data_IF_748539404193
#
_entry.id   IF_748539404193
#
_cell.length_a   1.000
_cell.length_b   1.000
_cell.length_c   1.000
_cell.angle_alpha   90.00
_cell.angle_beta   90.00
_cell.angle_gamma   90.00
#
_symmetry.space_group_name_H-M   'P 1'
#
loop_
_entity.id
_entity.type
_entity.pdbx_description
1 polymer ?
#
# COMPACT_ATOMS: atom_id res chain seq x y z
N UNK A 1 -18.84 -47.57 35.73
CA UNK A 1 -18.98 -46.12 35.63
C UNK A 1 -17.66 -45.31 35.34
N UNK A 2 -17.47 -45.56 33.83
CA UNK A 2 -16.56 -44.92 33.32
C UNK A 2 -16.49 -42.98 32.96
N UNK A 3 -15.60 -42.37 34.01
CA UNK A 3 -15.47 -41.09 33.87
C UNK A 3 -15.05 -40.99 32.79
N UNK A 4 -16.07 -40.47 31.80
CA UNK A 4 -15.49 -39.16 30.44
C UNK A 4 -14.84 -38.28 31.15
N UNK A 5 -13.26 -38.56 31.15
CA UNK A 5 -12.31 -37.11 31.05
C UNK A 5 -12.71 -36.02 29.70
N UNK A 6 -13.33 -35.06 29.50
CA UNK A 6 -12.96 -33.91 28.70
C UNK A 6 -11.66 -33.49 28.31
N UNK A 7 -11.23 -34.28 27.97
CA UNK A 7 -9.86 -33.62 27.60
C UNK A 7 -10.34 -32.15 26.95
N UNK A 8 -10.49 -31.91 27.39
CA UNK A 8 -10.12 -29.62 27.07
C UNK A 8 -9.08 -29.55 26.23
N UNK A 9 -9.08 -29.72 24.66
CA UNK A 9 -7.85 -29.15 23.98
C UNK A 9 -6.57 -27.83 24.30
N UNK A 10 -5.98 -28.17 25.48
CA UNK A 10 -5.52 -27.13 25.90
C UNK A 10 -4.24 -25.88 24.69
N UNK A 11 -4.63 -26.48 23.33
CA UNK A 11 -4.26 -25.77 22.28
C UNK A 11 -5.53 -24.58 21.75
N UNK A 12 -6.64 -24.76 22.20
CA UNK A 12 -7.48 -23.55 21.93
C UNK A 12 -6.60 -21.91 22.57
N UNK A 13 -6.19 -22.03 23.51
CA UNK A 13 -5.89 -20.72 24.32
C UNK A 13 -5.13 -20.48 23.26
N UNK A 14 -3.59 -20.72 22.68
CA UNK A 14 -2.56 -20.32 21.87
C UNK A 14 -2.74 -19.56 20.42
N UNK A 15 -4.19 -19.87 20.21
CA UNK A 15 -4.11 -18.93 18.71
C UNK A 15 -4.31 -17.43 18.93
N UNK A 16 -4.98 -17.08 20.05
CA UNK A 16 -5.38 -15.83 19.95
C UNK A 16 -3.71 -15.17 19.94
N UNK A 17 -3.40 -15.57 20.72
CA UNK A 17 -1.68 -14.98 20.92
C UNK A 17 -0.73 -14.83 20.11
N UNK A 18 -0.92 -15.86 18.96
CA UNK A 18 -0.52 -16.18 17.47
C UNK A 18 -0.93 -15.50 16.77
N UNK A 19 -1.95 -14.93 16.42
CA UNK A 19 -2.61 -13.88 15.81
C UNK A 19 -2.28 -12.67 16.03
N UNK A 20 -2.09 -12.19 16.96
CA UNK A 20 -1.82 -10.92 17.78
C UNK A 20 -0.05 -10.51 17.77
N UNK A 21 0.39 -11.55 17.91
CA UNK A 21 2.04 -11.60 17.14
C UNK A 21 2.77 -12.09 15.70
N UNK A 22 1.44 -12.13 15.07
CA UNK A 22 1.56 -12.23 13.50
C UNK A 22 0.99 -10.62 12.74
N UNK A 23 0.00 -10.13 13.37
CA UNK A 23 -0.34 -8.83 13.76
C UNK A 23 0.99 -7.70 13.59
N UNK A 24 1.29 -7.93 14.82
CA UNK A 24 3.09 -7.14 15.18
C UNK A 24 4.04 -7.23 14.11
N UNK A 25 4.05 -8.47 14.06
CA UNK A 25 5.45 -9.20 12.68
C UNK A 25 5.17 -8.36 11.55
N UNK A 26 3.84 -7.97 11.09
CA UNK A 26 3.35 -7.78 9.56
C UNK A 26 3.67 -6.37 9.53
N UNK A 27 3.17 -5.76 10.65
CA UNK A 27 3.08 -4.04 11.17
C UNK A 27 4.85 -3.74 11.18
N UNK A 28 5.36 -4.46 11.62
CA UNK A 28 6.97 -4.46 11.78
C UNK A 28 7.54 -4.17 9.98
N UNK A 29 7.23 -5.60 9.67
CA UNK A 29 7.69 -5.60 8.20
C UNK A 29 7.17 -4.43 7.49
N UNK A 30 5.44 -3.65 7.53
CA UNK A 30 5.39 -2.81 6.57
C UNK A 30 6.13 -1.47 7.20
N UNK A 31 6.67 -1.40 7.97
CA UNK A 31 7.13 0.29 8.55
C UNK A 31 8.46 -0.28 8.48
N UNK A 32 8.98 -1.73 7.94
CA UNK A 32 10.48 -1.65 7.63
C UNK A 32 10.44 -1.50 6.39
N UNK A 33 10.00 -1.64 5.28
CA UNK A 33 9.83 -1.62 4.18
C UNK A 33 10.02 -0.58 3.05
N UNK A 34 9.59 0.15 3.91
CA UNK A 34 9.82 1.62 2.91
C UNK A 34 11.02 2.30 3.06
N UNK A 35 12.12 1.94 4.61
CA UNK A 35 13.38 2.49 4.00
C UNK A 35 14.07 1.59 3.51
N UNK A 36 14.15 0.45 3.02
CA UNK A 36 14.67 -0.65 1.74
C UNK A 36 14.19 -0.50 0.82
N UNK A 37 12.79 -0.16 0.40
CA UNK A 37 12.38 0.29 -0.74
C UNK A 37 13.38 1.58 -1.33
N UNK A 38 13.24 2.71 0.08
CA UNK A 38 13.98 3.60 -0.54
C UNK A 38 15.42 3.51 -0.97
N UNK A 39 15.82 2.97 0.16
CA UNK A 39 17.56 2.94 -0.43
C UNK A 39 17.36 1.49 -2.14
N UNK A 40 16.22 1.03 -2.15
CA UNK A 40 16.26 0.62 -3.55
C UNK A 40 16.51 1.39 -4.59
N UNK A 41 14.98 2.14 -4.70
CA UNK A 41 14.89 3.25 -5.75
C UNK A 41 15.97 4.22 -5.91
N UNK A 42 16.95 4.22 -4.47
CA UNK A 42 17.97 5.06 -5.29
C UNK A 42 19.01 4.59 -5.93
N UNK A 43 19.16 3.34 -5.86
CA UNK A 43 19.93 2.56 -7.02
C UNK A 43 20.02 2.72 -8.18
N UNK A 44 18.26 2.46 -8.66
CA UNK A 44 18.07 2.83 -10.11
C UNK A 44 19.02 3.63 -10.78
N UNK A 45 19.87 3.14 -11.52
CA UNK A 45 20.42 4.08 -12.98
C UNK A 45 19.17 4.92 -13.77
N UNK A 46 19.16 6.25 -13.54
CA UNK A 46 18.05 6.88 -14.30
C UNK A 46 19.03 7.26 -15.80
N UNK A 47 20.58 7.01 -15.88
CA UNK A 47 21.22 7.39 -17.13
C UNK A 47 20.69 6.88 -18.27
N UNK A 48 19.56 7.13 -18.69
CA UNK A 48 19.09 6.39 -19.75
C UNK A 48 18.86 7.19 -20.96
N UNK A 49 19.12 6.85 -22.05
CA UNK A 49 18.27 7.42 -23.29
C UNK A 49 17.53 8.24 -23.59
N UNK A 50 17.24 9.35 -23.76
CA UNK A 50 16.31 10.47 -24.09
C UNK A 50 15.21 9.55 -25.30
N UNK A 51 13.89 9.38 -25.02
CA UNK A 51 12.94 9.58 -25.90
C UNK A 51 12.86 10.36 -26.78
N UNK A 52 13.56 10.66 -27.97
CA UNK A 52 12.93 11.87 -28.88
C UNK A 52 11.78 12.48 -28.79
N UNK A 53 10.60 11.12 -29.26
CA UNK A 53 8.96 11.36 -29.83
C UNK A 53 8.51 11.94 -28.45
N UNK A 54 8.73 11.33 -26.98
CA UNK A 54 8.25 11.60 -26.05
C UNK A 54 8.85 13.35 -25.53
N UNK A 55 10.36 13.25 -25.61
CA UNK A 55 11.27 14.98 -25.93
C UNK A 55 9.87 15.52 -26.16
N UNK A 56 9.52 15.35 -27.88
CA UNK A 56 8.81 16.41 -28.51
C UNK A 56 7.52 17.06 -27.73
N UNK A 57 6.92 15.76 -27.86
CA UNK A 57 5.57 15.72 -26.65
C UNK A 57 5.16 16.47 -25.33
N UNK A 58 6.29 16.38 -24.89
CA UNK A 58 6.77 17.52 -23.33
C UNK A 58 7.44 18.62 -23.34
N UNK A 59 7.84 18.91 -24.35
CA UNK A 59 8.43 20.71 -24.94
C UNK A 59 7.28 21.37 -25.16
N UNK A 60 5.85 21.17 -25.29
CA UNK A 60 5.05 22.49 -25.31
C UNK A 60 4.77 22.91 -24.09
N UNK A 61 4.91 24.04 -23.99
CA UNK A 61 4.88 24.91 -23.11
C UNK A 61 4.42 24.75 -21.79
N UNK A 62 3.07 24.69 -21.96
CA UNK A 62 1.80 24.51 -20.51
C UNK A 62 1.82 23.37 -20.38
N UNK A 63 2.51 21.84 -20.44
CA UNK A 63 2.46 20.87 -20.16
C UNK A 63 3.19 20.25 -18.52
N UNK A 64 1.78 19.98 -17.54
CA UNK A 64 1.95 19.52 -16.19
C UNK A 64 2.30 18.22 -16.69
N UNK A 65 3.20 17.63 -15.31
CA UNK A 65 2.73 15.77 -15.04
C UNK A 65 2.52 15.33 -13.41
N UNK A 66 1.97 14.52 -13.75
CA UNK A 66 1.24 13.76 -12.27
C UNK A 66 2.11 12.18 -12.47
N UNK A 67 3.26 12.38 -11.69
CA UNK A 67 3.37 10.93 -12.20
C UNK A 67 3.61 10.13 -10.43
N UNK A 68 3.27 9.10 -10.86
CA UNK A 68 3.59 7.92 -9.79
C UNK A 68 5.00 7.17 -9.77
N UNK A 69 5.87 8.00 -10.66
CA UNK A 69 7.27 7.39 -10.07
C UNK A 69 7.54 8.21 -9.08
N UNK A 70 8.59 7.22 -8.43
CA UNK A 70 9.67 7.80 -7.09
C UNK A 70 10.83 8.70 -7.86
N UNK A 71 11.58 7.88 -9.16
CA UNK A 71 12.30 8.79 -9.56
C UNK A 71 11.83 10.09 -10.40
N UNK A 72 13.22 10.42 -10.49
CA UNK A 72 12.93 12.05 -11.27
C UNK A 72 13.86 12.11 -13.02
N UNK A 73 13.43 11.07 -13.43
CA UNK A 73 13.40 10.69 -14.71
C UNK A 73 12.73 12.46 -15.68
N UNK A 74 12.07 12.43 -14.85
CA UNK A 74 10.97 13.81 -15.81
C UNK A 74 12.19 14.78 -15.60
N UNK A 75 12.71 15.59 -14.39
CA UNK A 75 13.67 16.48 -13.91
C UNK A 75 15.37 16.52 -14.48
N UNK A 76 15.45 15.11 -14.60
CA UNK A 76 17.07 15.01 -14.75
C UNK A 76 17.09 14.54 -16.53
N UNK A 77 16.34 13.87 -16.78
CA UNK A 77 16.76 13.22 -18.66
C UNK A 77 15.74 14.27 -19.10
N UNK A 78 14.61 14.50 -18.97
CA UNK A 78 13.91 15.46 -20.10
C UNK A 78 13.52 17.06 -19.54
N UNK A 79 14.62 17.55 -18.22
CA UNK A 79 14.98 19.03 -17.88
C UNK A 79 13.47 19.66 -17.63
N UNK A 80 12.33 19.32 -17.18
CA UNK A 80 11.25 19.53 -16.69
C UNK A 80 11.42 20.14 -15.56
N UNK A 81 10.64 21.61 -15.23
CA UNK A 81 10.70 22.41 -14.03
C UNK A 81 10.28 21.32 -12.79
N UNK A 82 10.26 21.18 -11.74
CA UNK A 82 9.73 20.57 -10.64
C UNK A 82 8.63 20.94 -10.91
N UNK A 83 8.64 22.53 -10.87
CA UNK A 83 7.28 23.19 -10.49
C UNK A 83 5.74 22.78 -11.56
N UNK A 84 6.46 21.92 -12.07
CA UNK A 84 5.70 21.48 -13.30
C UNK A 84 4.99 19.76 -13.18
N UNK A 85 5.86 19.15 -12.15
CA UNK A 85 5.93 17.76 -12.02
C UNK A 85 5.00 17.40 -10.43
N UNK A 86 4.47 16.70 -10.16
CA UNK A 86 3.36 16.29 -9.15
C UNK A 86 3.72 14.91 -9.09
N UNK A 87 4.83 14.42 -8.09
CA UNK A 87 4.84 12.84 -7.83
C UNK A 87 3.72 12.60 -6.73
N UNK A 88 2.97 12.49 -6.89
CA UNK A 88 1.51 12.01 -6.22
C UNK A 88 2.03 11.27 -5.05
N UNK A 89 2.95 9.98 -5.14
CA UNK A 89 3.68 9.24 -4.03
C UNK A 89 4.63 9.55 -3.50
N UNK A 90 5.42 10.93 -3.49
CA UNK A 90 6.52 11.39 -3.22
C UNK A 90 7.32 11.04 -3.81
N UNK A 91 9.03 11.49 -3.78
CA UNK A 91 9.74 11.29 -4.60
C UNK A 91 11.27 10.96 -3.67
N UNK A 92 12.37 10.19 -4.53
CA UNK A 92 13.53 10.04 -3.77
C UNK A 92 13.73 11.37 -3.13
N UNK A 93 13.94 12.67 -2.88
CA UNK A 93 14.51 13.43 -2.56
C UNK A 93 13.92 13.58 -1.04
N UNK A 94 13.27 13.00 -0.80
CA UNK A 94 12.42 12.74 0.56
C UNK A 94 11.96 11.49 0.76
N UNK A 95 12.60 10.92 1.90
CA UNK A 95 12.23 9.74 2.31
C UNK A 95 10.81 9.26 3.28
N UNK A 96 10.87 10.40 3.89
CA UNK A 96 9.45 10.35 4.11
C UNK A 96 7.48 10.35 3.44
N UNK A 97 8.29 11.27 1.83
CA UNK A 97 7.56 11.66 1.26
C UNK A 97 6.71 9.77 0.66
N UNK A 98 7.60 9.01 0.37
CA UNK A 98 7.45 8.25 -0.07
C UNK A 98 5.92 6.83 0.28
N UNK A 99 4.92 7.32 -0.34
CA UNK A 99 4.03 6.23 -0.35
C UNK A 99 3.73 5.35 -0.92
N UNK A 100 3.86 4.22 0.11
CA UNK A 100 3.37 2.61 -0.69
C UNK A 100 2.20 2.31 0.06
N UNK A 101 2.10 1.04 -1.08
CA UNK A 101 0.50 0.77 -0.47
C UNK A 101 -0.27 0.75 -1.55
N UNK A 102 -1.77 0.12 -1.18
CA UNK A 102 -2.68 0.42 -2.10
C UNK A 102 -4.23 1.57 -1.88
N UNK A 103 -5.02 2.31 -2.64
CA UNK A 103 -5.59 3.19 -2.40
C UNK A 103 -7.60 2.32 -2.24
N UNK A 104 -7.40 1.32 -2.65
CA UNK A 104 -9.17 0.78 -2.31
C UNK A 104 -9.37 0.65 -1.15
N UNK A 105 -10.72 1.08 -1.10
CA UNK A 105 -11.04 0.88 0.60
C UNK A 105 -12.16 -0.29 0.13
N UNK A 106 -10.70 -1.08 0.87
CA UNK A 106 -11.54 -2.89 0.99
C UNK A 106 -12.24 -3.22 2.08
N UNK A 107 -13.29 -2.80 2.42
CA UNK A 107 -14.17 -2.66 4.01
C UNK A 107 -14.59 -4.09 3.23
N UNK A 108 -14.37 -5.62 4.28
CA UNK A 108 -15.14 -6.67 4.50
C UNK A 108 -15.69 -7.50 3.17
N UNK A 109 -15.71 -7.30 2.29
CA UNK A 109 -16.47 -7.29 0.89
C UNK A 109 -15.95 -9.13 1.02
N UNK A 110 -14.62 -9.15 0.81
CA UNK A 110 -14.36 -10.58 0.56
C UNK A 110 -14.80 -11.64 1.55
N UNK A 111 -14.96 -11.67 2.85
CA UNK A 111 -16.28 -12.67 3.02
C UNK A 111 -17.29 -13.31 2.43
N UNK A 112 -17.88 -12.37 1.38
CA UNK A 112 -18.37 -12.72 -0.15
C UNK A 112 -17.88 -13.50 -1.04
N UNK A 113 -16.61 -13.31 -1.07
CA UNK A 113 -15.96 -13.84 -2.34
C UNK A 113 -15.19 -14.80 -2.04
N UNK A 114 -15.03 -15.29 -0.72
CA UNK A 114 -13.86 -16.50 -0.07
C UNK A 114 -14.74 -17.75 -0.77
N UNK A 115 -13.66 -18.50 -1.38
CA UNK A 115 -14.85 -20.21 -2.03
C UNK A 115 -15.47 -20.45 -0.64
N UNK A 116 -16.86 -20.74 -1.77
CA UNK A 116 -17.95 -21.61 -0.41
C UNK A 116 -17.20 -22.69 0.27
N UNK A 117 -15.93 -23.15 -0.45
CA UNK A 117 -15.66 -24.20 0.39
C UNK A 117 -14.24 -24.26 1.51
N UNK A 118 -13.80 -23.05 1.37
CA UNK A 118 -12.86 -22.41 2.61
C UNK A 118 -13.88 -21.91 3.85
N UNK A 119 -14.93 -21.15 3.06
CA UNK A 119 -15.39 -20.87 4.18
C UNK A 119 -16.30 -21.76 4.91
N UNK A 120 -16.89 -22.90 4.55
CA UNK A 120 -17.74 -23.69 4.85
C UNK A 120 -16.94 -24.78 5.53
N UNK A 121 -15.67 -25.09 5.39
CA UNK A 121 -14.46 -25.63 6.11
C UNK A 121 -14.14 -24.49 8.05
N UNK A 122 -13.81 -23.58 7.45
CA UNK A 122 -13.69 -22.89 8.34
C UNK A 122 -14.65 -22.67 9.37
N UNK A 123 -15.95 -22.88 9.10
CA UNK A 123 -17.14 -22.61 9.26
C UNK A 123 -17.47 -23.92 10.25
N UNK A 124 -17.53 -25.21 9.42
CA UNK A 124 -18.22 -26.25 10.39
C UNK A 124 -16.52 -27.13 11.30
N UNK A 125 -15.40 -26.06 11.24
CA UNK A 125 -14.37 -26.82 12.20
C UNK A 125 -13.49 -25.79 13.32
N UNK A 126 -14.37 -24.31 12.80
CA UNK A 126 -13.61 -23.20 13.27
C UNK A 126 -14.47 -23.14 14.40
N UNK A 127 -14.34 -21.80 15.20
CA UNK A 127 -15.05 -21.34 16.21
C UNK A 127 -15.59 -20.27 15.67
N UNK A 128 -16.63 -19.81 15.85
CA UNK A 128 -17.04 -18.70 15.23
C UNK A 128 -16.01 -17.24 15.34
N UNK A 129 -15.06 -17.37 16.80
CA UNK A 129 -14.18 -16.25 17.35
C UNK A 129 -12.81 -16.30 16.56
N UNK A 130 -12.74 -17.66 16.07
CA UNK A 130 -11.47 -18.22 15.12
C UNK A 130 -11.40 -16.78 13.46
N UNK A 131 -12.82 -17.15 13.18
CA UNK A 131 -12.73 -16.52 12.21
C UNK A 131 -12.83 -14.72 12.67
N UNK A 132 -13.50 -14.51 13.60
CA UNK A 132 -13.86 -12.98 13.75
C UNK A 132 -12.05 -12.28 14.20
N UNK A 133 -11.49 -13.08 14.60
CA UNK A 133 -9.84 -12.97 14.70
C UNK A 133 -9.16 -12.96 14.00
N UNK A 134 -9.36 -13.94 12.64
CA UNK A 134 -8.85 -13.97 11.24
C UNK A 134 -9.29 -12.33 10.43
N UNK A 135 -10.33 -12.45 10.41
CA UNK A 135 -10.64 -11.36 10.15
C UNK A 135 -10.48 -10.06 10.73
N UNK A 136 -10.77 -9.62 11.55
CA UNK A 136 -9.60 -8.25 12.40
C UNK A 136 -8.19 -8.58 11.87
N UNK A 137 -7.44 -9.28 11.95
CA UNK A 137 -5.87 -9.52 11.37
C UNK A 137 -5.94 -9.24 10.12
N UNK A 138 -6.80 -9.57 8.97
CA UNK A 138 -6.77 -9.08 7.69
C UNK A 138 -7.42 -7.53 7.66
N UNK A 139 -8.24 -7.06 8.17
CA UNK A 139 -8.67 -5.59 8.32
C UNK A 139 -7.08 -4.40 8.79
N UNK A 140 -6.48 -5.35 9.51
CA UNK A 140 -5.71 -4.43 10.14
C UNK A 140 -4.53 -4.39 9.38
N UNK A 141 -4.09 -5.61 8.76
CA UNK A 141 -3.01 -5.59 7.45
C UNK A 141 -2.92 -4.67 6.36
N UNK A 142 -4.76 -4.72 5.86
CA UNK A 142 -5.00 -4.04 4.92
C UNK A 142 -4.98 -2.48 5.12
N UNK A 143 -5.45 -2.08 6.44
CA UNK A 143 -5.17 -0.78 7.14
C UNK A 143 -3.70 -0.17 6.93
N UNK A 144 -2.79 -0.85 7.58
CA UNK A 144 -1.54 -0.34 7.74
C UNK A 144 -0.92 -0.18 6.01
N UNK A 145 -1.35 -1.02 5.37
CA UNK A 145 -1.11 -0.78 3.76
C UNK A 145 -1.50 0.01 2.84
N UNK A 146 -2.83 0.90 3.27
CA UNK A 146 -4.00 1.67 2.55
C UNK A 146 -3.17 3.16 2.70
N UNK A 147 -3.26 3.60 1.54
CA UNK A 147 -2.66 4.62 1.12
C UNK A 147 -4.35 5.80 1.56
N UNK A 148 -3.67 6.87 2.25
CA UNK A 148 -5.04 8.16 2.15
C UNK A 148 -4.55 8.89 1.34
N UNK A 149 -5.56 8.97 0.53
CA UNK A 149 -5.48 8.97 -1.00
C UNK A 149 -5.95 10.59 -1.04
N UNK A 150 -7.22 10.89 0.43
CA UNK A 150 -7.61 12.17 0.50
C UNK A 150 -6.30 13.20 1.12
N UNK A 151 -5.54 12.52 1.94
CA UNK A 151 -4.27 12.93 2.72
C UNK A 151 -3.31 13.29 1.41
N UNK A 152 -3.31 12.15 0.51
CA UNK A 152 -2.41 12.53 -0.75
C UNK A 152 -2.72 14.08 -1.26
N UNK A 153 -3.93 13.65 -2.04
CA UNK A 153 -4.73 14.77 -2.67
C UNK A 153 -4.41 16.47 -1.85
N UNK A 154 -5.02 16.16 -0.98
CA UNK A 154 -4.87 17.31 -0.08
C UNK A 154 -3.52 18.37 -0.31
N UNK A 155 -2.38 17.44 0.58
CA UNK A 155 -0.69 17.74 0.19
C UNK A 155 -0.26 18.47 -1.24
N UNK A 156 -0.81 17.94 -2.53
CA UNK A 156 -0.69 18.01 -3.59
C UNK A 156 -2.02 19.30 -4.41
N UNK A 157 -2.66 20.00 -3.54
CA UNK A 157 -3.68 20.55 -3.48
C UNK A 157 -3.23 21.74 -4.53
N UNK A 158 -2.50 22.35 -4.23
CA UNK A 158 -1.57 23.55 -4.83
C UNK A 158 -1.49 22.93 -6.58
N UNK A 159 -0.73 21.91 -6.52
CA UNK A 159 -1.05 21.58 -8.27
C UNK A 159 -1.75 21.36 -8.72
N UNK A 160 -3.19 20.76 -8.47
CA UNK A 160 -3.85 20.65 -8.95
C UNK A 160 -4.80 21.80 -8.89
N UNK A 161 -5.03 22.66 -8.10
CA UNK A 161 -5.71 24.18 -8.57
C UNK A 161 -5.45 24.78 -9.74
N UNK A 162 -3.71 25.28 -9.54
CA UNK A 162 -3.15 25.28 -10.60
C UNK A 162 -3.62 24.41 -11.77
N UNK A 163 -3.81 23.55 -12.16
CA UNK A 163 -4.32 23.00 -13.38
C UNK A 163 -5.58 23.17 -14.29
N UNK A 164 -6.59 23.87 -13.17
CA UNK A 164 -7.70 24.93 -13.55
C UNK A 164 -7.44 26.01 -14.43
N UNK A 165 -6.53 26.90 -14.27
CA UNK A 165 -6.23 28.05 -15.08
C UNK A 165 -5.05 27.57 -16.27
N UNK A 166 -5.10 26.14 -16.75
CA UNK A 166 -4.21 25.59 -17.75
C UNK A 166 -5.54 25.42 -19.03
N UNK A 167 -5.75 26.63 -19.69
CA UNK A 167 -6.83 26.79 -20.62
C UNK A 167 -5.90 26.28 -22.21
#
# INVERSE_FOLDING_TARGET
EDEITNGYDENYSAMPNMIHDLSDEITWISECFRPVFYEWINQIDISTQVNNNFRSLITSTNSCFLTFNYTKVLEKIYQISPTRICHIHGSIDDKNSIILGHGDDWSCKHLEETPLSEYEHLKNHGSMNEIYEITELEDSIRNSLRKDVVKCYLYHQNFFENLSYIK
#
